data_IF_459708917760
#
_entry.id   IF_459708917760
#
_cell.length_a   1.000
_cell.length_b   1.000
_cell.length_c   1.000
_cell.angle_alpha   90.00
_cell.angle_beta   90.00
_cell.angle_gamma   90.00
#
_symmetry.space_group_name_H-M   'P 1'
#
loop_
_entity.id
_entity.type
_entity.pdbx_description
1 polymer ?
#
# COMPACT_ATOMS: atom_id res chain seq x y z
N UNK A 1 51.57 37.28 -57.75
CA UNK A 1 51.88 37.91 -56.67
C UNK A 1 50.38 37.65 -55.99
N UNK A 2 50.14 36.95 -55.41
CA UNK A 2 48.84 36.11 -54.66
C UNK A 2 48.55 36.47 -52.87
N UNK A 3 47.83 37.18 -53.21
CA UNK A 3 46.76 37.55 -52.01
C UNK A 3 46.51 36.29 -50.80
N UNK A 4 46.67 35.94 -50.05
CA UNK A 4 46.32 35.09 -49.30
C UNK A 4 45.37 36.08 -47.81
N UNK A 5 43.81 35.59 -48.51
CA UNK A 5 43.25 36.82 -47.30
C UNK A 5 43.10 35.58 -45.75
N UNK A 6 43.52 35.94 -44.48
CA UNK A 6 43.50 35.73 -43.55
C UNK A 6 42.06 35.75 -43.02
N UNK A 7 41.26 34.65 -42.59
CA UNK A 7 40.01 34.50 -41.94
C UNK A 7 40.45 34.67 -40.93
N UNK A 8 40.00 35.48 -39.80
CA UNK A 8 39.42 35.83 -38.42
C UNK A 8 38.57 35.18 -37.83
N UNK A 9 38.88 34.17 -36.75
CA UNK A 9 37.43 33.51 -36.09
C UNK A 9 36.84 34.24 -34.80
N UNK A 10 35.51 34.37 -35.00
CA UNK A 10 35.44 35.51 -33.99
C UNK A 10 34.82 34.44 -32.80
N UNK A 11 35.49 34.30 -31.63
CA UNK A 11 35.18 33.30 -30.46
C UNK A 11 34.09 34.35 -30.04
N UNK A 12 33.16 33.29 -30.10
CA UNK A 12 31.34 33.53 -29.80
C UNK A 12 31.16 32.66 -28.27
N UNK A 13 32.10 32.90 -27.37
CA UNK A 13 32.16 32.15 -25.74
C UNK A 13 31.11 32.49 -25.02
N UNK A 14 30.14 33.70 -24.90
CA UNK A 14 29.46 33.83 -24.61
C UNK A 14 28.11 32.99 -24.86
N UNK A 15 27.76 32.52 -25.72
CA UNK A 15 26.56 32.00 -26.34
C UNK A 15 26.93 30.21 -26.08
N UNK A 16 28.23 30.07 -25.95
CA UNK A 16 27.84 28.63 -25.41
C UNK A 16 27.63 28.37 -24.08
N UNK A 17 28.45 29.47 -23.35
CA UNK A 17 28.35 29.50 -21.61
C UNK A 17 26.96 29.75 -21.24
N UNK A 18 25.99 30.10 -21.76
CA UNK A 18 24.69 30.50 -21.58
C UNK A 18 23.63 29.32 -21.88
N UNK A 19 24.06 28.81 -23.00
CA UNK A 19 23.77 27.35 -23.49
C UNK A 19 23.96 26.20 -22.23
N UNK A 20 24.86 26.10 -21.58
CA UNK A 20 25.22 25.46 -20.77
C UNK A 20 24.71 25.59 -19.55
N UNK A 21 24.59 27.15 -18.92
CA UNK A 21 23.96 27.30 -17.81
C UNK A 21 22.47 27.00 -18.19
N UNK A 22 21.56 27.37 -18.99
CA UNK A 22 20.11 27.11 -19.37
C UNK A 22 20.20 25.37 -19.26
N UNK A 23 21.04 24.49 -19.67
CA UNK A 23 20.61 23.15 -19.43
C UNK A 23 21.18 22.62 -18.37
N UNK A 24 21.93 22.77 -17.32
CA UNK A 24 22.15 22.77 -16.09
C UNK A 24 20.65 23.04 -14.94
N UNK A 25 20.31 24.39 -15.87
CA UNK A 25 18.97 24.76 -14.72
C UNK A 25 17.63 24.16 -15.12
N UNK A 26 17.76 23.54 -15.96
CA UNK A 26 16.66 22.81 -17.08
C UNK A 26 16.59 21.18 -16.31
N UNK A 27 17.92 20.51 -16.46
CA UNK A 27 18.33 19.47 -15.70
C UNK A 27 18.17 19.64 -14.42
N UNK A 28 17.86 20.71 -12.95
CA UNK A 28 17.74 20.70 -11.98
C UNK A 28 16.65 21.03 -11.34
N UNK A 29 15.83 21.68 -12.51
CA UNK A 29 14.53 21.73 -12.28
C UNK A 29 13.42 20.58 -12.54
N UNK A 30 14.38 19.55 -13.83
CA UNK A 30 13.30 18.30 -14.14
C UNK A 30 13.40 17.28 -13.08
N UNK A 31 14.70 17.04 -12.23
CA UNK A 31 15.40 16.39 -11.43
C UNK A 31 13.67 16.51 -9.94
N UNK A 32 13.87 18.05 -9.56
CA UNK A 32 12.89 17.89 -8.84
C UNK A 32 11.39 17.95 -8.55
N UNK A 33 11.08 17.72 -10.13
CA UNK A 33 9.81 17.69 -11.02
C UNK A 33 9.30 15.97 -10.55
N UNK A 34 10.84 15.48 -10.98
CA UNK A 34 10.76 13.71 -11.21
C UNK A 34 10.27 13.50 -9.27
N UNK A 35 11.22 14.19 -8.85
CA UNK A 35 11.56 13.94 -7.24
C UNK A 35 9.81 14.11 -6.56
N UNK A 36 8.99 14.81 -6.98
CA UNK A 36 7.72 15.86 -6.37
C UNK A 36 6.83 14.34 -6.74
N UNK A 37 7.46 13.62 -8.59
CA UNK A 37 6.13 12.89 -8.80
C UNK A 37 6.39 11.55 -8.20
N UNK A 38 7.56 11.38 -7.92
CA UNK A 38 7.59 9.80 -7.36
C UNK A 38 7.08 10.10 -5.96
N UNK A 39 6.96 10.97 -5.24
CA UNK A 39 6.42 10.82 -4.10
C UNK A 39 4.93 10.85 -3.73
N UNK A 40 4.50 11.55 -4.96
CA UNK A 40 2.72 11.53 -5.57
C UNK A 40 2.61 10.00 -5.94
N UNK A 41 2.85 9.06 -6.27
CA UNK A 41 2.68 7.81 -6.60
C UNK A 41 2.62 7.28 -5.52
N UNK A 42 3.56 7.26 -4.76
CA UNK A 42 3.84 6.21 -2.95
C UNK A 42 2.34 6.71 -2.77
N UNK A 43 2.19 7.77 -2.49
CA UNK A 43 0.96 8.56 -1.31
C UNK A 43 -0.31 7.71 -2.14
N UNK A 44 -0.61 7.58 -3.45
CA UNK A 44 -1.63 7.73 -4.17
C UNK A 44 -1.58 5.66 -3.96
N UNK A 45 -0.59 5.42 -3.81
CA UNK A 45 -0.70 3.85 -3.41
C UNK A 45 -0.76 3.54 -2.01
N UNK A 46 -0.50 4.48 -1.30
CA UNK A 46 -0.99 4.34 0.34
C UNK A 46 -1.92 4.60 0.56
N UNK A 47 -3.03 5.64 -0.43
CA UNK A 47 -4.37 6.07 -0.01
C UNK A 47 -5.40 4.64 -0.41
N UNK A 48 -4.92 4.00 -1.43
CA UNK A 48 -5.64 2.97 -1.70
C UNK A 48 -5.62 1.77 -0.88
N UNK A 49 -4.31 1.86 -0.11
CA UNK A 49 -4.40 0.72 1.04
C UNK A 49 -4.72 1.39 2.14
N UNK A 50 -4.91 2.64 2.49
CA UNK A 50 -6.30 3.18 3.59
C UNK A 50 -7.56 2.62 3.03
N UNK A 51 -8.06 3.14 1.80
CA UNK A 51 -9.16 3.16 1.20
C UNK A 51 -9.62 1.62 1.30
N UNK A 52 -8.98 0.42 0.82
CA UNK A 52 -9.36 -1.32 1.37
C UNK A 52 -9.09 -1.30 2.76
N UNK A 53 -8.62 -0.60 3.65
CA UNK A 53 -8.64 -0.90 5.25
C UNK A 53 -9.61 -1.31 5.81
N UNK A 54 -10.43 -0.04 5.48
CA UNK A 54 -12.26 -0.22 6.13
C UNK A 54 -12.97 -1.45 6.02
N UNK A 55 -12.93 -1.91 4.50
CA UNK A 55 -13.57 -3.51 4.30
C UNK A 55 -13.43 -4.53 5.15
N UNK A 56 -11.55 -4.01 4.80
CA UNK A 56 -10.65 -5.41 5.56
C UNK A 56 -11.35 -5.11 7.60
N UNK A 57 -11.36 -4.58 7.61
CA UNK A 57 -11.33 -3.89 8.91
C UNK A 57 -13.03 -4.65 9.52
N UNK A 58 -14.17 -4.30 8.55
CA UNK A 58 -15.06 -4.68 9.25
C UNK A 58 -15.57 -6.59 8.56
N UNK A 59 -14.56 -6.84 7.83
CA UNK A 59 -14.30 -8.35 7.64
C UNK A 59 -14.07 -9.17 8.71
N UNK A 60 -12.75 -8.54 9.30
CA UNK A 60 -12.21 -8.78 10.25
C UNK A 60 -12.98 -8.79 11.56
N UNK A 61 -13.81 -7.58 11.60
CA UNK A 61 -14.60 -7.72 12.67
C UNK A 61 -16.13 -8.49 13.09
N UNK A 62 -16.47 -8.44 11.81
CA UNK A 62 -17.62 -9.46 11.63
C UNK A 62 -17.47 -10.88 11.96
N UNK A 63 -16.22 -11.33 11.57
CA UNK A 63 -16.19 -12.96 11.84
C UNK A 63 -15.46 -12.96 13.21
N UNK A 64 -14.93 -11.97 13.88
CA UNK A 64 -14.33 -12.12 15.13
C UNK A 64 -15.81 -12.04 16.12
N UNK A 65 -16.90 -11.22 15.74
CA UNK A 65 -18.24 -11.25 16.64
C UNK A 65 -18.95 -13.14 16.38
N UNK A 66 -19.07 -13.54 14.93
CA UNK A 66 -19.40 -14.76 14.87
C UNK A 66 -18.73 -15.66 15.86
N UNK A 67 -16.81 -15.64 15.78
CA UNK A 67 -16.49 -16.51 16.54
C UNK A 67 -16.55 -16.60 18.16
N UNK A 68 -16.28 -15.44 18.57
CA UNK A 68 -16.89 -15.20 19.72
C UNK A 68 -18.79 -15.42 20.57
N UNK A 69 -19.48 -15.28 19.41
CA UNK A 69 -20.29 -16.05 19.64
C UNK A 69 -21.01 -17.17 19.47
N UNK A 70 -19.96 -18.29 18.88
CA UNK A 70 -19.69 -19.73 19.32
C UNK A 70 -19.16 -20.01 20.49
N UNK A 71 -18.00 -19.18 20.71
CA UNK A 71 -17.33 -19.72 22.19
C UNK A 71 -18.42 -19.39 23.61
N UNK A 72 -19.13 -18.09 23.25
CA UNK A 72 -20.48 -18.10 24.52
C UNK A 72 -21.38 -19.28 24.19
N UNK A 73 -22.05 -19.75 23.44
CA UNK A 73 -22.74 -20.46 22.91
C UNK A 73 -22.41 -21.78 22.99
N UNK A 74 -21.32 -22.28 23.27
CA UNK A 74 -20.39 -23.70 23.09
C UNK A 74 -21.25 -24.44 21.65
N UNK A 75 -21.64 -23.68 21.00
CA UNK A 75 -21.93 -24.25 19.38
C UNK A 75 -21.16 -24.21 18.58
N UNK A 76 -20.50 -25.08 17.94
CA UNK A 76 -19.93 -24.59 16.38
C UNK A 76 -20.58 -25.07 15.64
N UNK A 77 -20.47 -24.20 13.95
CA UNK A 77 -20.85 -24.16 13.09
C UNK A 77 -20.73 -25.46 12.14
N UNK A 78 -21.30 -26.13 11.24
CA UNK A 78 -21.03 -27.37 10.18
C UNK A 78 -19.66 -26.54 9.69
N UNK A 79 -18.43 -27.37 10.00
CA UNK A 79 -17.24 -26.62 9.16
C UNK A 79 -16.63 -25.61 9.94
N UNK A 80 -17.26 -24.94 10.63
CA UNK A 80 -16.48 -24.16 11.51
C UNK A 80 -16.41 -24.57 12.87
N UNK A 81 -15.05 -23.76 13.57
CA UNK A 81 -15.03 -24.10 14.89
C UNK A 81 -14.44 -23.84 16.02
N UNK A 82 -14.86 -22.13 16.32
CA UNK A 82 -14.18 -21.36 17.26
C UNK A 82 -14.13 -21.49 19.27
N UNK A 83 -15.06 -22.82 19.33
CA UNK A 83 -15.35 -23.15 20.24
C UNK A 83 -14.16 -23.68 21.12
N UNK A 84 -13.05 -24.88 20.39
CA UNK A 84 -12.08 -25.02 20.80
C UNK A 84 -10.87 -24.97 19.65
N UNK A 85 -9.84 -24.44 21.12
CA UNK A 85 -8.55 -23.67 21.23
C UNK A 85 -7.61 -24.68 19.45
N UNK A 86 -7.52 -24.24 18.73
CA UNK A 86 -6.62 -24.71 17.49
C UNK A 86 -7.96 -25.36 16.48
N UNK A 87 -8.80 -25.48 16.30
CA UNK A 87 -9.50 -25.92 15.70
C UNK A 87 -9.65 -25.04 14.04
N UNK A 88 -10.72 -25.72 13.48
CA UNK A 88 -10.64 -25.49 11.85
C UNK A 88 -11.28 -23.90 12.05
N UNK A 89 -10.74 -22.54 12.15
CA UNK A 89 -11.08 -21.49 11.84
C UNK A 89 -12.09 -20.89 11.39
N UNK A 90 -12.82 -19.99 11.60
CA UNK A 90 -14.05 -19.32 11.08
C UNK A 90 -13.58 -18.83 9.91
N UNK A 91 -14.11 -18.94 8.32
CA UNK A 91 -13.62 -18.24 7.43
C UNK A 91 -15.10 -18.05 6.58
N UNK A 92 -15.07 -16.99 6.63
CA UNK A 92 -16.18 -16.08 5.73
C UNK A 92 -15.56 -14.99 4.50
N UNK A 93 -16.17 -14.85 3.23
CA UNK A 93 -16.42 -14.10 2.60
C UNK A 93 -17.81 -13.20 2.24
N UNK A 94 -17.58 -11.77 2.39
CA UNK A 94 -18.89 -10.43 2.15
C UNK A 94 -19.30 -10.64 1.00
N UNK A 95 -20.17 -10.04 0.86
CA UNK A 95 -20.67 -9.47 -0.57
C UNK A 95 -20.14 -8.43 -1.38
N UNK A 96 -19.35 -7.81 -0.66
CA UNK A 96 -18.12 -6.90 -1.26
C UNK A 96 -16.87 -7.50 -1.60
N UNK A 97 -16.24 -8.93 -1.35
CA UNK A 97 -15.60 -9.31 -2.23
C UNK A 97 -14.23 -9.53 -0.27
N UNK A 98 -14.90 -8.78 0.45
CA UNK A 98 -13.31 -8.99 1.18
C UNK A 98 -13.52 -10.18 2.29
N UNK A 99 -12.41 -10.62 2.62
CA UNK A 99 -12.21 -12.47 3.60
C UNK A 99 -11.92 -11.94 4.62
N UNK A 100 -12.15 -13.68 5.60
CA UNK A 100 -11.17 -13.00 6.89
C UNK A 100 -11.22 -14.53 7.18
N UNK A 101 -10.40 -14.77 7.84
CA UNK A 101 -10.54 -15.49 9.52
C UNK A 101 -10.28 -15.19 10.63
N UNK A 102 -11.02 -16.16 11.50
CA UNK A 102 -11.21 -16.20 12.67
C UNK A 102 -10.54 -17.27 13.11
N UNK A 103 -9.68 -17.38 14.25
CA UNK A 103 -9.86 -18.61 15.45
C UNK A 103 -9.12 -18.75 16.53
N UNK A 104 -9.89 -19.23 17.88
CA UNK A 104 -9.33 -19.42 18.81
C UNK A 104 -7.72 -19.75 19.34
N UNK A 105 -6.94 -19.20 19.82
CA UNK A 105 -5.44 -19.41 19.54
C UNK A 105 -5.10 -19.67 20.91
N UNK A 106 -5.69 -19.35 22.05
CA UNK A 106 -5.69 -19.66 23.47
C UNK A 106 -7.22 -19.47 24.14
N UNK A 107 -7.09 -19.73 25.34
CA UNK A 107 -8.71 -19.68 26.47
C UNK A 107 -8.47 -18.15 26.46
N UNK A 108 -9.96 -17.69 25.94
CA UNK A 108 -9.97 -16.55 25.54
C UNK A 108 -9.28 -15.66 25.28
N UNK A 109 -8.40 -16.17 23.98
CA UNK A 109 -8.08 -15.13 22.75
C UNK A 109 -8.27 -15.58 21.54
N UNK A 110 -8.91 -14.46 20.44
CA UNK A 110 -9.20 -15.40 19.70
C UNK A 110 -8.86 -14.20 18.39
N UNK A 111 -7.92 -14.65 17.75
CA UNK A 111 -7.20 -13.90 16.72
C UNK A 111 -7.98 -13.80 15.26
N UNK A 112 -8.11 -12.97 14.50
CA UNK A 112 -8.60 -12.50 13.15
C UNK A 112 -8.15 -12.18 12.39
N UNK A 113 -7.81 -12.12 11.28
CA UNK A 113 -7.47 -11.14 9.93
C UNK A 113 -8.57 -11.34 8.66
N UNK A 114 -8.90 -10.00 8.42
CA UNK A 114 -9.72 -9.56 7.10
C UNK A 114 -8.56 -9.37 6.20
N UNK A 115 -9.17 -9.44 5.17
CA UNK A 115 -8.51 -9.04 3.35
C UNK A 115 -9.72 -8.86 2.62
N UNK A 116 -8.68 -7.31 2.14
CA UNK A 116 -9.62 -6.48 0.93
C UNK A 116 -8.29 -6.20 -0.41
N UNK A 117 -8.80 -6.58 -1.10
CA UNK A 117 -7.98 -5.71 -2.02
C UNK A 117 -6.49 -5.63 -1.95
N UNK A 118 -5.72 -7.03 -1.66
CA UNK A 118 -4.82 -6.67 -0.79
C UNK A 118 -4.14 -6.65 0.68
N UNK A 119 -5.01 -5.33 0.66
CA UNK A 119 -4.96 -5.14 2.16
C UNK A 119 -5.41 -5.90 3.59
N UNK A 120 -4.21 -6.53 4.61
CA UNK A 120 -5.14 -7.15 5.41
C UNK A 120 -4.84 -6.71 7.03
N UNK A 121 -5.87 -6.90 7.51
CA UNK A 121 -5.78 -6.26 8.83
C UNK A 121 -6.17 -7.38 10.07
N UNK A 122 -5.38 -6.90 10.64
CA UNK A 122 -5.44 -8.37 12.09
C UNK A 122 -6.06 -7.52 13.03
N UNK A 123 -6.89 -8.54 13.91
CA UNK A 123 -7.28 -7.92 15.36
C UNK A 123 -7.47 -9.37 16.07
N UNK A 124 -7.15 -8.82 17.62
CA UNK A 124 -6.64 -9.92 18.57
C UNK A 124 -7.42 -9.09 19.77
N UNK A 125 -8.32 -10.22 19.88
CA UNK A 125 -9.68 -10.22 21.28
C UNK A 125 -8.90 -11.08 22.20
N UNK A 126 -9.02 -10.33 22.82
CA UNK A 126 -8.84 -11.01 24.42
C UNK A 126 -9.56 -10.39 25.31
N UNK A 127 -10.14 -11.58 26.24
CA UNK A 127 -10.94 -11.45 27.55
C UNK A 127 -10.66 -12.22 28.77
#
# INVERSE_FOLDING_TARGET
MRIIKKMTIKNNQRGATTIFLSFFVMNILLMMALTAASIMIYQLQMSKEVSNSVPAFYAADAITEECLYQVRRLEPNSGNDCTTVGATAIQAVLDNGASGEASLTAINQIKTFGVFGGTQRNIELVW
#
